data_IF_499057588684
#
_entry.id   IF_499057588684
#
_cell.length_a   1.000
_cell.length_b   1.000
_cell.length_c   1.000
_cell.angle_alpha   90.00
_cell.angle_beta   90.00
_cell.angle_gamma   90.00
#
_symmetry.space_group_name_H-M   'P 1'
#
loop_
_entity.id
_entity.type
_entity.pdbx_description
1 polymer ?
#
# COMPACT_ATOMS: atom_id res chain seq x y z
N UNK A 1 7.39 10.86 -20.96
CA UNK A 1 6.68 9.34 -20.85
C UNK A 1 6.10 9.55 -19.53
N UNK A 2 6.81 9.80 -18.18
CA UNK A 2 6.20 10.05 -16.78
C UNK A 2 4.46 10.78 -16.14
N UNK A 3 4.26 11.55 -16.90
CA UNK A 3 2.93 11.56 -16.58
C UNK A 3 1.93 10.96 -16.52
N UNK A 4 1.94 9.83 -17.52
CA UNK A 4 0.83 8.74 -17.50
C UNK A 4 1.32 7.82 -16.45
N UNK A 5 2.70 7.68 -16.01
CA UNK A 5 2.87 6.90 -15.23
C UNK A 5 2.93 7.17 -13.66
N UNK A 6 2.67 8.24 -13.25
CA UNK A 6 2.49 8.70 -12.50
C UNK A 6 0.42 9.08 -11.78
N UNK A 7 0.23 9.23 -13.25
CA UNK A 7 -1.72 9.52 -13.07
C UNK A 7 -2.33 7.71 -12.77
N UNK A 8 -1.79 6.65 -13.40
CA UNK A 8 -1.72 5.39 -13.26
C UNK A 8 -1.64 5.31 -11.88
N UNK A 9 -0.30 5.70 -11.16
CA UNK A 9 -0.45 5.33 -9.78
C UNK A 9 -1.13 6.23 -8.79
N UNK A 10 -0.99 7.42 -9.13
CA UNK A 10 -2.46 8.40 -8.03
C UNK A 10 -3.90 7.66 -8.15
N UNK A 11 -4.11 7.07 -9.53
CA UNK A 11 -5.49 6.37 -10.04
C UNK A 11 -5.33 5.23 -8.72
N UNK A 12 -4.60 4.33 -8.91
CA UNK A 12 -4.29 3.23 -8.18
C UNK A 12 -4.36 3.39 -6.28
N UNK A 13 -3.68 4.36 -6.45
CA UNK A 13 -4.05 4.76 -4.56
C UNK A 13 -5.10 5.39 -4.42
N UNK A 14 -5.78 5.84 -4.68
CA UNK A 14 -7.30 6.75 -4.74
C UNK A 14 -8.18 5.92 -4.31
N UNK A 15 -8.29 4.44 -5.25
CA UNK A 15 -9.00 3.01 -5.40
C UNK A 15 -8.45 2.43 -3.84
N UNK A 16 -7.24 2.43 -3.34
CA UNK A 16 -6.89 1.73 -2.30
C UNK A 16 -7.63 2.66 -0.73
N UNK A 17 -7.19 4.13 -1.42
CA UNK A 17 -7.28 4.49 0.13
C UNK A 17 -8.75 4.93 0.39
N UNK A 18 -9.45 4.86 -0.72
CA UNK A 18 -10.84 4.98 -0.91
C UNK A 18 -11.70 3.19 -0.31
N UNK A 19 -10.76 2.16 -0.29
CA UNK A 19 -11.26 0.97 0.16
C UNK A 19 -11.02 0.91 1.88
N UNK A 20 -10.52 2.28 2.62
CA UNK A 20 -10.38 2.05 4.08
C UNK A 20 -11.24 2.66 4.68
N UNK A 21 -12.29 3.65 3.33
CA UNK A 21 -13.55 3.87 3.67
C UNK A 21 -14.37 3.05 3.71
N UNK A 22 -14.53 2.57 2.57
CA UNK A 22 -15.91 1.48 2.02
C UNK A 22 -15.35 -0.21 2.93
N UNK A 23 -14.51 -0.30 2.98
CA UNK A 23 -14.29 -1.84 3.59
C UNK A 23 -13.69 -2.02 4.84
N UNK A 24 -13.72 -0.89 5.86
CA UNK A 24 -12.53 -0.83 6.90
C UNK A 24 -11.83 -2.17 7.48
N UNK A 25 -13.57 -2.79 7.57
CA UNK A 25 -13.54 -4.21 8.31
C UNK A 25 -12.32 -5.57 7.52
N UNK A 26 -12.09 -5.02 5.95
CA UNK A 26 -11.59 -5.95 5.27
C UNK A 26 -10.00 -5.60 5.89
N UNK A 27 -9.58 -4.05 5.59
CA UNK A 27 -8.37 -3.63 5.66
C UNK A 27 -8.13 -3.72 7.40
N UNK A 28 -8.44 -3.36 8.25
CA UNK A 28 -8.33 -4.07 9.67
C UNK A 28 -7.70 -4.93 10.36
N UNK A 29 -8.57 -6.31 8.56
CA UNK A 29 -7.93 -7.76 8.95
C UNK A 29 -6.29 -8.00 8.98
N UNK A 30 -6.06 -6.70 7.98
CA UNK A 30 -4.35 -6.60 7.45
C UNK A 30 -3.53 -5.99 8.62
N UNK A 31 -3.98 -5.47 9.30
CA UNK A 31 -2.89 -4.22 10.75
C UNK A 31 -2.67 -5.47 11.59
N UNK A 32 -1.37 -5.44 11.81
CA UNK A 32 -0.83 -6.37 12.31
C UNK A 32 -1.42 -6.22 14.20
N UNK A 33 -1.60 -6.99 14.80
CA UNK A 33 -2.55 -6.87 15.91
C UNK A 33 -1.28 -6.09 17.37
N UNK A 34 -0.24 -6.34 17.20
CA UNK A 34 0.67 -5.34 18.03
C UNK A 34 0.66 -4.16 17.69
N UNK A 35 0.58 -3.33 16.46
CA UNK A 35 0.14 -2.29 16.19
C UNK A 35 -0.81 -1.34 17.34
N UNK A 36 -1.76 -1.83 17.75
CA UNK A 36 -2.42 -1.14 18.41
C UNK A 36 -3.68 -0.24 17.67
N UNK A 37 -4.74 -0.05 18.36
CA UNK A 37 -5.47 1.82 17.58
C UNK A 37 -5.82 0.92 15.97
N UNK A 38 -6.57 0.24 15.44
CA UNK A 38 -6.36 -0.50 13.84
C UNK A 38 -7.35 0.50 13.50
N UNK A 39 -8.25 0.68 14.03
CA UNK A 39 -9.29 1.87 13.07
C UNK A 39 -8.86 3.16 13.13
N UNK A 40 -7.90 3.37 13.83
CA UNK A 40 -7.56 4.92 13.71
C UNK A 40 -6.59 4.76 12.56
N UNK A 41 -5.30 4.15 12.65
CA UNK A 41 -4.42 3.62 11.71
C UNK A 41 -4.85 3.35 10.48
N UNK A 42 -6.47 2.49 10.25
CA UNK A 42 -6.88 2.66 8.80
C UNK A 42 -7.26 3.68 8.51
N UNK A 43 -8.31 4.58 9.38
CA UNK A 43 -8.85 5.89 8.90
C UNK A 43 -7.34 6.89 8.47
N UNK A 44 -6.25 7.08 9.04
CA UNK A 44 -5.40 7.38 8.50
C UNK A 44 -4.56 7.29 7.61
N UNK A 45 -4.23 6.16 7.52
CA UNK A 45 -3.78 5.76 5.94
C UNK A 45 -4.84 5.85 5.08
N UNK A 46 -6.12 5.78 5.05
CA UNK A 46 -7.07 6.26 3.83
C UNK A 46 -6.60 7.52 3.81
N UNK A 47 -6.62 8.19 4.50
CA UNK A 47 -6.46 9.65 4.21
C UNK A 47 -5.29 10.13 3.77
N UNK A 48 -3.70 9.18 4.34
CA UNK A 48 -2.69 9.55 3.62
C UNK A 48 -2.61 9.15 2.49
N UNK A 49 -3.29 8.01 1.85
CA UNK A 49 -3.28 7.40 0.39
C UNK A 49 -4.25 8.85 -0.64
N UNK A 50 -5.08 9.09 -0.08
CA UNK A 50 -6.10 9.98 -0.84
C UNK A 50 -5.17 11.31 -1.22
N UNK A 51 -4.48 12.07 0.06
CA UNK A 51 -3.57 13.10 0.46
C UNK A 51 -2.67 13.04 -0.94
N UNK A 52 -1.60 11.79 -1.03
CA UNK A 52 -0.80 11.23 -1.69
C UNK A 52 -0.84 11.45 -3.07
N UNK A 53 -1.89 10.58 -3.47
CA UNK A 53 -2.70 10.65 -4.76
C UNK A 53 -2.41 11.98 -5.57
N UNK A 54 -3.47 12.93 -4.79
CA UNK A 54 -3.45 14.50 -5.39
C UNK A 54 -1.89 15.00 -5.43
N UNK A 55 -0.91 14.30 -4.22
CA UNK A 55 0.43 15.23 -4.92
C UNK A 55 0.92 14.73 -6.12
N UNK A 56 0.82 13.64 -6.63
CA UNK A 56 1.13 12.87 -7.59
C UNK A 56 0.15 13.32 -8.96
N UNK A 57 -0.92 13.91 -8.85
CA UNK A 57 -1.65 14.50 -9.96
C UNK A 57 -1.20 15.97 -10.70
N UNK A 58 -0.73 16.58 -9.08
CA UNK A 58 0.16 18.20 -9.60
C UNK A 58 1.74 17.77 -10.22
N UNK A 59 1.79 18.49 -11.17
CA UNK A 59 2.99 17.74 -11.57
C UNK A 59 4.43 18.64 -10.76
N UNK A 60 4.16 19.79 -10.42
CA UNK A 60 5.44 20.39 -9.18
C UNK A 60 5.78 19.27 -7.86
N UNK A 61 4.69 18.66 -7.71
CA UNK A 61 4.74 17.83 -6.40
C UNK A 61 5.02 16.23 -6.39
N UNK A 62 5.04 15.77 -8.07
CA UNK A 62 4.87 14.54 -8.01
C UNK A 62 6.36 13.83 -7.46
N UNK A 63 7.41 14.30 -7.56
CA UNK A 63 8.62 13.67 -6.90
C UNK A 63 8.05 13.38 -5.49
N UNK A 64 7.75 14.61 -4.33
CA UNK A 64 7.48 14.26 -3.32
C UNK A 64 6.46 13.50 -3.39
N UNK A 65 5.25 13.52 -3.70
CA UNK A 65 4.60 12.02 -3.81
C UNK A 65 5.11 11.01 -4.23
N UNK A 66 5.29 10.57 -5.32
CA UNK A 66 6.29 9.32 -5.51
C UNK A 66 7.59 8.85 -4.32
N UNK A 67 7.68 9.68 -3.61
CA UNK A 67 8.48 9.18 -2.12
C UNK A 67 7.94 8.89 -0.91
N UNK A 68 6.59 9.87 -0.68
CA UNK A 68 5.75 9.45 0.24
C UNK A 68 4.62 8.26 -0.39
N UNK A 69 4.42 8.36 -1.80
CA UNK A 69 3.76 6.72 -2.20
C UNK A 69 5.15 5.50 -1.42
N UNK A 70 6.14 5.58 -1.90
CA UNK A 70 6.74 4.38 -1.45
C UNK A 70 7.27 4.54 0.04
N UNK A 71 6.90 5.25 0.66
CA UNK A 71 6.91 5.18 2.17
C UNK A 71 5.46 4.68 2.47
N UNK A 72 4.51 5.18 2.44
CA UNK A 72 3.66 4.35 2.62
C UNK A 72 2.85 3.29 2.01
N UNK A 73 3.71 2.77 0.72
CA UNK A 73 3.26 1.30 0.61
C UNK A 73 4.13 0.56 1.62
N UNK A 74 5.81 0.98 1.59
CA UNK A 74 6.20 0.12 2.86
C UNK A 74 5.88 0.07 3.82
N UNK A 75 5.21 0.78 4.51
CA UNK A 75 4.56 0.74 5.97
C UNK A 75 3.16 -0.50 6.03
N UNK A 76 2.62 -0.61 4.66
CA UNK A 76 1.92 -1.72 4.41
C UNK A 76 2.92 -2.84 3.59
N UNK A 77 3.60 -2.99 3.47
CA UNK A 77 4.93 -4.60 3.22
C UNK A 77 4.75 -5.28 4.52
N UNK A 78 5.03 -3.82 5.60
CA UNK A 78 4.88 -4.57 6.86
C UNK A 78 3.99 -5.70 7.16
N UNK A 79 2.66 -4.94 7.33
CA UNK A 79 1.69 -5.52 7.10
C UNK A 79 1.63 -6.65 6.37
N UNK A 80 2.23 -7.13 5.31
CA UNK A 80 1.84 -8.13 4.92
C UNK A 80 3.05 -9.24 4.77
N UNK A 81 4.13 -8.53 5.63
CA UNK A 81 5.05 -9.59 6.04
C UNK A 81 4.80 -10.20 7.35
N UNK A 82 4.04 -9.61 7.94
CA UNK A 82 3.41 -9.79 8.84
C UNK A 82 2.45 -10.70 8.80
N UNK A 83 1.41 -10.79 7.80
CA UNK A 83 0.57 -11.84 7.42
C UNK A 83 0.71 -13.08 6.66
N UNK A 84 2.39 -13.00 6.36
CA UNK A 84 2.71 -14.10 5.57
C UNK A 84 3.35 -15.02 6.69
N UNK A 85 4.04 -14.14 7.63
CA UNK A 85 4.74 -14.77 8.70
C UNK A 85 3.70 -15.63 9.43
N UNK A 86 2.56 -15.15 9.61
CA UNK A 86 1.17 -15.92 10.49
C UNK A 86 0.84 -17.33 9.62
N UNK A 87 0.82 -16.89 7.99
CA UNK A 87 0.37 -18.25 7.37
C UNK A 87 1.51 -19.43 7.35
N UNK A 88 3.26 -18.46 7.19
CA UNK A 88 3.99 -19.71 7.98
C UNK A 88 4.01 -20.68 9.26
N UNK A 89 3.65 -19.84 9.76
CA UNK A 89 3.37 -20.29 11.48
C UNK A 89 2.73 -21.22 11.61
N UNK A 90 1.19 -20.84 11.04
CA UNK A 90 -0.22 -21.77 11.22
C UNK A 90 -0.30 -23.66 10.74
N UNK A 91 1.36 -23.35 9.96
CA UNK A 91 1.44 -24.80 9.02
C UNK A 91 0.87 -24.61 7.82
N UNK A 92 1.25 -25.51 6.55
CA UNK A 92 0.53 -25.13 5.19
C UNK A 92 -0.28 -26.04 4.80
N UNK A 93 -1.50 -25.59 5.87
CA UNK A 93 -2.77 -26.16 5.74
C UNK A 93 -3.57 -25.83 4.00
N UNK A 94 -3.19 -24.92 3.95
CA UNK A 94 -3.13 -23.93 2.76
C UNK A 94 -2.65 -23.08 2.15
N UNK A 95 -2.13 -24.14 1.01
CA UNK A 95 -1.00 -23.63 0.28
C UNK A 95 -1.78 -22.67 -0.46
N UNK A 96 -2.86 -22.58 -0.80
CA UNK A 96 -3.79 -21.23 -1.71
C UNK A 96 -3.24 -19.50 -0.96
N UNK A 97 -3.28 -19.85 0.56
CA UNK A 97 -3.30 -18.90 1.84
C UNK A 97 -1.49 -18.34 1.67
N UNK A 98 -0.78 -19.58 1.28
CA UNK A 98 0.93 -19.05 1.26
C UNK A 98 1.06 -18.52 0.22
N UNK A 99 0.50 -18.87 -0.98
CA UNK A 99 0.45 -18.46 -2.06
C UNK A 99 -0.04 -16.99 -2.64
N UNK A 100 -1.30 -16.92 -1.66
CA UNK A 100 -1.38 -15.27 -1.70
C UNK A 100 -1.02 -13.99 -1.18
N UNK A 101 -0.33 -14.51 0.25
CA UNK A 101 0.54 -13.80 0.99
C UNK A 101 1.53 -13.63 0.35
N UNK A 102 2.42 -14.28 -0.55
CA UNK A 102 3.64 -14.61 -1.15
C UNK A 102 3.36 -13.27 -2.27
N UNK A 103 2.48 -13.21 -3.15
CA UNK A 103 2.48 -12.68 -4.10
C UNK A 103 2.03 -11.17 -3.74
N UNK A 104 1.09 -10.80 -2.63
CA UNK A 104 1.28 -9.69 -1.84
C UNK A 104 2.01 -8.94 -1.51
N UNK A 105 3.42 -9.84 -1.26
CA UNK A 105 4.28 -9.35 -0.48
C UNK A 105 5.10 -8.76 -2.15
N UNK A 106 5.02 -9.77 -3.13
CA UNK A 106 5.91 -9.25 -4.45
C UNK A 106 5.38 -7.91 -4.80
N UNK A 107 4.39 -7.97 -4.95
CA UNK A 107 3.43 -6.93 -5.89
C UNK A 107 3.78 -5.70 -4.93
N UNK A 108 3.81 -5.69 -3.23
CA UNK A 108 4.12 -4.33 -2.85
C UNK A 108 5.55 -3.71 -2.84
N UNK A 109 6.54 -5.07 -3.29
CA UNK A 109 7.75 -4.36 -3.50
C UNK A 109 8.10 -3.73 -5.02
N UNK A 110 6.61 -4.41 -6.26
CA UNK A 110 6.87 -3.83 -7.59
C UNK A 110 6.43 -2.43 -7.61
N UNK A 111 5.58 -2.35 -6.25
CA UNK A 111 4.41 -0.72 -6.29
C UNK A 111 5.12 0.14 -5.83
N UNK A 112 6.23 -0.39 -4.44
CA UNK A 112 7.34 0.49 -4.50
C UNK A 112 8.21 1.31 -5.18
N UNK A 113 8.86 -0.06 -5.82
CA UNK A 113 9.31 0.27 -7.51
C UNK A 113 8.94 1.38 -8.65
N UNK A 114 7.55 1.23 -8.38
CA UNK A 114 6.53 1.90 -9.28
C UNK A 114 6.40 3.25 -8.65
N UNK A 115 6.54 3.38 -7.18
CA UNK A 115 6.62 5.07 -6.46
C UNK A 115 7.99 5.86 -6.53
N UNK A 116 9.07 4.76 -6.50
CA UNK A 116 9.80 5.31 -6.69
C UNK A 116 10.88 6.10 -7.79
N UNK A 117 10.08 5.00 -9.20
CA UNK A 117 10.65 5.46 -10.77
C UNK A 117 9.52 6.75 -11.14
N UNK A 118 8.90 7.06 -10.52
CA UNK A 118 7.75 8.17 -10.22
C UNK A 118 8.60 9.10 -9.72
N UNK A 119 9.27 8.68 -8.28
CA UNK A 119 9.47 10.22 -7.41
C UNK A 119 11.04 10.31 -8.55
N UNK A 120 11.84 10.13 -8.95
CA UNK A 120 13.11 9.93 -9.88
C UNK A 120 13.02 10.18 -11.28
N UNK A 121 12.09 10.22 -11.75
CA UNK A 121 11.76 10.67 -13.38
C UNK A 121 11.24 11.72 -13.65
N UNK A 122 9.98 12.05 -13.08
CA UNK A 122 8.93 13.66 -13.45
C UNK A 122 9.41 14.68 -12.67
#
# INVERSE_FOLDING_TARGET
MNSIVAVALAAFLIVNGVAHFVRPDYVRRMVPSWLGRARLLVAAGGVALITDSVLLLAPRSRAAGGWIAAAMISVFLVAHLDGLARVVAERPRRARGLASATVKVLLNFAYIGWAVAVATTV
#
